data_IF_022540760101
#
_entry.id   IF_022540760101
#
_cell.length_a   1.000
_cell.length_b   1.000
_cell.length_c   1.000
_cell.angle_alpha   90.00
_cell.angle_beta   90.00
_cell.angle_gamma   90.00
#
_symmetry.space_group_name_H-M   'P 1'
#
loop_
_entity.id
_entity.type
_entity.pdbx_description
1 polymer ?
#
# COMPACT_ATOMS: atom_id res chain seq x y z
N UNK A 1 -35.46 9.08 18.87
CA UNK A 1 -35.33 8.47 17.67
C UNK A 1 -33.65 7.68 17.89
N UNK A 2 -34.16 6.35 17.92
CA UNK A 2 -32.42 6.19 17.94
C UNK A 2 -32.34 5.72 16.63
N UNK A 3 -30.95 6.41 16.22
CA UNK A 3 -30.92 6.33 14.68
C UNK A 3 -29.64 5.06 14.98
N UNK A 4 -31.00 4.38 13.62
CA UNK A 4 -30.58 2.67 13.33
C UNK A 4 -29.28 2.73 12.74
N UNK A 5 -28.12 2.02 13.46
CA UNK A 5 -26.70 2.02 12.95
C UNK A 5 -27.23 0.77 11.74
N UNK A 6 -26.97 1.76 10.39
CA UNK A 6 -26.94 0.70 9.20
C UNK A 6 -25.94 -0.12 8.88
N UNK A 7 -24.50 -0.19 9.78
CA UNK A 7 -23.78 -0.37 9.36
C UNK A 7 -23.69 -2.06 10.28
N UNK A 8 -23.32 -3.28 9.68
CA UNK A 8 -23.39 -4.32 10.89
C UNK A 8 -21.72 -4.61 11.07
N UNK A 9 -21.44 -4.64 12.39
CA UNK A 9 -20.42 -5.45 12.79
C UNK A 9 -20.18 -6.79 13.13
N UNK A 10 -19.35 -7.57 12.62
CA UNK A 10 -19.68 -9.03 13.71
C UNK A 10 -18.31 -9.22 13.55
N UNK A 11 -17.70 -9.10 14.97
CA UNK A 11 -16.45 -9.92 15.25
C UNK A 11 -16.46 -10.86 15.81
N UNK A 12 -15.05 -11.61 15.27
CA UNK A 12 -14.47 -13.09 15.34
C UNK A 12 -13.16 -13.26 16.10
N UNK A 13 -13.53 -13.47 18.23
CA UNK A 13 -12.74 -13.72 18.77
C UNK A 13 -12.34 -15.14 19.21
N UNK A 14 -11.17 -15.62 19.61
CA UNK A 14 -10.44 -16.84 19.57
C UNK A 14 -11.55 -17.81 20.32
N UNK A 15 -12.21 -17.05 21.93
CA UNK A 15 -13.46 -17.68 22.28
C UNK A 15 -14.74 -17.26 21.84
N UNK A 16 -15.06 -16.16 22.01
CA UNK A 16 -16.53 -15.53 21.72
C UNK A 16 -16.04 -15.90 19.72
N UNK A 17 -17.11 -16.61 18.99
CA UNK A 17 -16.96 -16.28 17.47
C UNK A 17 -18.34 -15.28 17.36
N UNK A 18 -18.64 -14.78 16.41
CA UNK A 18 -19.66 -13.56 15.84
C UNK A 18 -20.09 -13.51 16.71
N UNK A 19 -19.08 -11.96 17.93
CA UNK A 19 -20.38 -10.90 18.34
C UNK A 19 -20.76 -9.84 17.53
N UNK A 20 -21.66 -9.78 17.58
CA UNK A 20 -22.68 -8.63 16.67
C UNK A 20 -22.32 -6.89 17.90
N UNK A 21 -22.17 -6.32 16.63
CA UNK A 21 -22.36 -4.76 17.16
C UNK A 21 -23.10 -4.22 15.75
N UNK A 22 -22.76 -2.57 16.18
CA UNK A 22 -23.09 -1.48 14.87
C UNK A 22 -22.55 -0.45 14.50
N UNK A 23 -22.38 0.54 13.61
CA UNK A 23 -21.63 1.73 13.64
C UNK A 23 -22.72 2.90 12.65
N UNK A 24 -22.71 3.84 12.95
CA UNK A 24 -23.10 5.12 11.96
C UNK A 24 -22.81 5.22 10.92
N UNK A 25 -21.41 4.53 10.46
CA UNK A 25 -20.40 4.96 9.15
C UNK A 25 -20.13 3.80 9.60
N UNK A 26 -19.52 3.40 7.65
CA UNK A 26 -17.96 2.35 7.21
C UNK A 26 -16.46 3.36 7.82
N UNK A 27 -16.61 4.26 7.91
CA UNK A 27 -15.27 4.52 8.77
C UNK A 27 -15.37 4.65 9.92
N UNK A 28 -16.26 4.61 10.82
CA UNK A 28 -16.45 4.19 12.22
C UNK A 28 -16.13 2.76 12.76
N UNK A 29 -16.62 2.14 11.50
CA UNK A 29 -16.93 0.96 11.75
C UNK A 29 -15.30 -0.16 11.33
N UNK A 30 -14.14 0.90 10.61
CA UNK A 30 -12.59 0.28 9.97
C UNK A 30 -12.31 1.35 11.61
N UNK A 31 -12.31 2.32 11.75
CA UNK A 31 -11.59 3.46 12.71
C UNK A 31 -11.35 2.94 14.29
N UNK A 32 -10.20 3.59 14.86
CA UNK A 32 -9.17 3.49 15.56
C UNK A 32 -10.22 3.75 17.24
N UNK A 33 -11.37 4.36 17.21
CA UNK A 33 -12.02 4.44 18.51
C UNK A 33 -12.83 3.41 19.16
N UNK A 34 -13.69 2.97 17.56
CA UNK A 34 -15.06 1.83 18.26
C UNK A 34 -15.10 1.08 17.11
N UNK A 35 -13.85 0.98 16.41
CA UNK A 35 -14.18 0.12 14.88
C UNK A 35 -12.68 -1.25 14.93
N UNK A 36 -12.87 -1.72 13.79
CA UNK A 36 -12.46 -2.70 14.24
C UNK A 36 -10.52 -2.59 14.27
N UNK A 37 -9.85 -1.36 14.61
CA UNK A 37 -8.70 -1.13 14.12
C UNK A 37 -8.71 -0.81 15.86
N UNK A 38 -9.61 -0.21 16.45
CA UNK A 38 -9.67 -0.38 17.83
C UNK A 38 -10.14 -1.43 18.57
N UNK A 39 -10.39 -2.46 18.13
CA UNK A 39 -10.47 -3.64 18.91
C UNK A 39 -9.06 -4.57 18.56
N UNK A 40 -8.72 -4.41 17.24
CA UNK A 40 -7.53 -5.67 17.11
C UNK A 40 -6.21 -4.70 18.20
N UNK A 41 -6.14 -3.39 18.31
CA UNK A 41 -5.15 -2.88 18.77
C UNK A 41 -5.35 -2.85 20.47
N UNK A 42 -6.30 -3.62 21.24
CA UNK A 42 -6.47 -3.30 22.44
C UNK A 42 -7.12 -2.01 22.89
N UNK A 43 -7.39 -1.30 22.38
CA UNK A 43 -7.71 0.27 22.04
C UNK A 43 -9.11 0.76 22.81
N UNK A 44 -9.70 -0.16 22.42
CA UNK A 44 -11.54 -0.43 22.73
C UNK A 44 -11.98 -0.89 24.29
N UNK A 45 -11.32 -0.11 25.48
CA UNK A 45 -11.43 -0.19 26.83
C UNK A 45 -13.20 -0.80 26.96
N UNK A 46 -14.28 -0.86 26.39
CA UNK A 46 -15.04 -1.53 26.51
C UNK A 46 -15.44 -2.61 26.01
N UNK A 47 -14.53 -3.57 25.37
CA UNK A 47 -14.66 -4.88 25.33
C UNK A 47 -13.57 -5.47 26.56
N UNK A 48 -14.39 -6.59 26.86
CA UNK A 48 -13.71 -7.56 27.75
C UNK A 48 -12.81 -9.05 27.16
N UNK A 49 -11.84 -8.47 27.10
CA UNK A 49 -10.80 -9.35 26.37
C UNK A 49 -11.02 -10.71 27.16
N UNK A 50 -10.90 -10.82 28.36
CA UNK A 50 -10.31 -12.08 29.44
C UNK A 50 -11.76 -12.82 28.66
N UNK A 51 -13.24 -12.58 28.51
CA UNK A 51 -14.44 -13.19 28.29
C UNK A 51 -14.07 -13.57 26.58
N UNK A 52 -14.04 -13.03 25.62
CA UNK A 52 -14.34 -12.75 24.59
C UNK A 52 -12.85 -13.60 23.91
N UNK A 53 -11.84 -13.29 24.31
CA UNK A 53 -10.50 -13.90 23.55
C UNK A 53 -10.14 -12.82 22.64
N UNK A 54 -8.85 -13.35 22.17
CA UNK A 54 -8.21 -12.34 21.24
C UNK A 54 -8.72 -12.03 19.84
N UNK A 55 -9.06 -10.47 19.45
CA UNK A 55 -9.78 -10.57 17.97
C UNK A 55 -9.23 -11.03 17.13
N UNK A 56 -9.68 -11.78 16.35
CA UNK A 56 -8.92 -12.44 14.88
C UNK A 56 -9.20 -11.61 13.82
N UNK A 57 -11.02 -11.40 13.77
CA UNK A 57 -11.43 -11.03 12.20
C UNK A 57 -12.63 -10.06 12.49
N UNK A 58 -13.44 -9.30 11.67
CA UNK A 58 -14.13 -8.25 11.31
C UNK A 58 -14.90 -8.22 10.45
N UNK A 59 -16.10 -8.58 10.00
CA UNK A 59 -16.96 -8.24 9.23
C UNK A 59 -17.91 -7.29 9.19
N UNK A 60 -17.83 -6.60 8.10
CA UNK A 60 -18.08 -4.95 7.97
C UNK A 60 -19.35 -5.19 6.75
N UNK A 61 -20.62 -4.80 7.09
CA UNK A 61 -21.79 -4.39 5.70
C UNK A 61 -22.98 -3.68 6.11
N UNK A 62 -22.97 -2.77 4.98
CA UNK A 62 -24.41 -1.69 4.96
C UNK A 62 -25.77 -2.56 4.54
N UNK A 63 -26.83 -2.70 5.32
CA UNK A 63 -27.58 -2.98 5.35
C UNK A 63 -28.49 -2.41 3.74
N UNK A 64 -28.12 -1.50 3.36
CA UNK A 64 -28.46 -0.53 2.99
C UNK A 64 -28.14 -0.62 1.28
N UNK A 65 -26.65 -1.02 1.22
CA UNK A 65 -26.25 -1.26 -0.16
C UNK A 65 -25.79 -3.23 -0.18
N UNK A 66 -26.20 -3.65 -1.36
CA UNK A 66 -25.94 -4.94 -1.19
C UNK A 66 -24.73 -5.33 -2.01
N UNK A 67 -23.83 -6.28 -1.68
CA UNK A 67 -22.42 -6.25 -2.13
C UNK A 67 -21.26 -5.77 -1.72
N UNK A 68 -21.91 -5.14 -0.32
CA UNK A 68 -21.11 -3.79 0.59
C UNK A 68 -20.00 -4.77 1.88
N UNK A 69 -20.08 -5.54 1.90
CA UNK A 69 -19.68 -7.24 2.33
C UNK A 69 -18.21 -6.99 2.69
N UNK A 70 -17.36 -6.69 3.44
CA UNK A 70 -16.01 -6.81 3.70
C UNK A 70 -15.63 -7.65 5.06
N UNK A 71 -14.60 -8.63 4.83
CA UNK A 71 -13.84 -8.95 6.16
C UNK A 71 -12.71 -8.20 6.17
N UNK A 72 -11.70 -8.10 7.46
CA UNK A 72 -10.92 -7.49 7.66
C UNK A 72 -10.07 -8.36 9.04
N UNK A 73 -8.83 -8.35 9.08
CA UNK A 73 -8.14 -8.72 9.91
C UNK A 73 -6.78 -8.09 10.26
N UNK A 74 -6.23 -8.17 11.11
CA UNK A 74 -5.05 -7.20 11.54
C UNK A 74 -4.04 -7.09 10.74
N UNK A 75 -3.36 -5.95 10.17
CA UNK A 75 -1.87 -6.13 9.27
C UNK A 75 -1.19 -5.02 9.45
N UNK A 76 -0.50 -5.10 10.11
CA UNK A 76 0.49 -4.11 10.80
C UNK A 76 1.44 -3.15 9.98
N UNK A 77 1.38 -3.78 8.49
CA UNK A 77 2.27 -3.56 7.57
C UNK A 77 1.55 -2.58 6.64
N UNK A 78 0.22 -2.37 6.68
CA UNK A 78 -0.80 -1.58 6.11
C UNK A 78 -0.95 0.01 6.78
N UNK A 79 -1.45 1.25 6.12
CA UNK A 79 -1.63 2.41 6.21
C UNK A 79 -2.60 2.18 7.45
N UNK A 80 -3.84 1.84 7.51
CA UNK A 80 -4.77 1.43 8.35
C UNK A 80 -4.63 0.30 9.62
N UNK A 81 -3.48 -0.40 8.87
CA UNK A 81 -3.48 -1.61 9.77
C UNK A 81 -4.06 -2.75 9.64
N UNK A 82 -4.93 -2.70 8.54
CA UNK A 82 -5.81 -4.00 8.11
C UNK A 82 -5.66 -4.73 7.34
N UNK A 83 -5.63 -5.65 7.19
CA UNK A 83 -5.74 -6.35 5.54
C UNK A 83 -7.51 -6.76 5.64
N UNK A 84 -7.80 -6.36 4.07
CA UNK A 84 -8.97 -6.19 3.76
C UNK A 84 -9.51 -7.50 2.40
N UNK A 85 -10.70 -8.06 2.60
CA UNK A 85 -11.26 -8.72 1.63
C UNK A 85 -12.83 -9.29 1.29
N UNK A 86 -13.46 -9.33 0.15
CA UNK A 86 -14.38 -8.62 0.32
C UNK A 86 -15.14 -10.01 0.08
N UNK A 87 -16.87 -9.79 1.04
CA UNK A 87 -17.54 -11.17 1.31
C UNK A 87 -18.78 -10.73 0.41
N UNK A 88 -19.37 -11.82 0.02
CA UNK A 88 -20.71 -11.65 -0.84
C UNK A 88 -22.17 -11.43 0.27
N UNK A 89 -22.94 -11.46 -0.36
CA UNK A 89 -24.18 -11.39 0.53
C UNK A 89 -24.64 -13.17 0.96
N UNK A 90 -24.78 -13.47 0.14
CA UNK A 90 -24.79 -15.08 0.21
C UNK A 90 -23.92 -15.86 1.59
N UNK A 91 -22.71 -15.48 1.54
CA UNK A 91 -21.78 -16.38 2.68
C UNK A 91 -22.13 -15.09 3.43
N UNK A 92 -22.34 -13.34 3.70
CA UNK A 92 -22.67 -13.09 5.26
C UNK A 92 -24.22 -13.80 5.58
N UNK A 93 -25.42 -14.08 5.22
CA UNK A 93 -26.43 -14.56 5.21
C UNK A 93 -26.20 -15.92 5.62
N UNK A 94 -25.02 -17.31 5.25
CA UNK A 94 -24.63 -18.10 5.90
C UNK A 94 -24.19 -17.93 6.69
N UNK A 95 -23.11 -17.23 7.43
CA UNK A 95 -22.82 -16.98 8.80
C UNK A 95 -23.67 -16.47 9.68
N UNK A 96 -24.86 -15.45 9.56
CA UNK A 96 -25.67 -15.12 10.14
C UNK A 96 -26.85 -16.09 10.52
N UNK A 97 -26.89 -16.99 9.89
CA UNK A 97 -27.73 -18.55 9.93
C UNK A 97 -27.04 -19.31 10.64
N UNK A 98 -25.77 -19.39 11.53
CA UNK A 98 -25.28 -19.80 12.19
C UNK A 98 -24.09 -20.55 11.69
N UNK A 99 -23.87 -20.75 10.52
CA UNK A 99 -22.58 -21.76 10.18
C UNK A 99 -21.36 -21.06 10.88
N UNK A 100 -20.27 -22.45 11.40
CA UNK A 100 -19.30 -21.94 11.89
C UNK A 100 -18.21 -21.28 11.10
N UNK A 101 -17.96 -19.85 11.08
CA UNK A 101 -17.08 -19.41 10.51
C UNK A 101 -15.73 -19.51 11.40
N UNK A 102 -15.08 -20.97 10.40
CA UNK A 102 -13.82 -21.63 11.30
C UNK A 102 -12.81 -20.77 10.44
N UNK A 103 -11.89 -20.75 10.93
CA UNK A 103 -10.35 -19.72 10.91
C UNK A 103 -9.81 -19.94 9.44
N UNK A 104 -9.95 -21.03 8.98
CA UNK A 104 -9.67 -21.61 7.78
C UNK A 104 -10.75 -20.80 6.80
N UNK A 105 -11.95 -21.07 6.79
CA UNK A 105 -12.81 -20.28 5.88
C UNK A 105 -12.88 -19.20 6.31
N UNK A 106 -12.87 -18.38 6.92
CA UNK A 106 -12.16 -17.29 7.03
C UNK A 106 -11.17 -16.28 6.26
N UNK A 107 -9.89 -17.37 6.79
CA UNK A 107 -9.25 -17.04 6.35
C UNK A 107 -8.83 -17.07 4.01
N UNK A 108 -9.91 -17.73 3.82
CA UNK A 108 -10.06 -18.33 2.52
C UNK A 108 -10.60 -17.15 1.63
N UNK A 109 -11.44 -16.26 2.48
CA UNK A 109 -11.64 -15.02 1.78
C UNK A 109 -10.08 -14.30 1.20
N UNK A 110 -9.32 -14.15 2.02
CA UNK A 110 -8.36 -13.29 2.29
C UNK A 110 -7.42 -14.27 0.83
N UNK A 111 -7.23 -15.33 0.97
CA UNK A 111 -6.63 -15.82 0.09
C UNK A 111 -7.23 -15.97 -1.68
N UNK A 112 -8.62 -15.92 -1.40
CA UNK A 112 -9.48 -15.44 -3.01
C UNK A 112 -8.83 -14.12 -3.31
N UNK A 113 -8.92 -13.37 -2.41
CA UNK A 113 -8.25 -11.90 -2.68
C UNK A 113 -7.60 -12.01 -3.07
N UNK A 114 -6.48 -12.60 -2.83
CA UNK A 114 -5.02 -13.17 -3.38
C UNK A 114 -4.51 -14.29 -3.62
N UNK A 115 -4.57 -14.81 -4.73
CA UNK A 115 -4.37 -15.83 -5.13
C UNK A 115 -2.88 -16.50 -5.34
N UNK A 116 -2.23 -15.74 -5.05
CA UNK A 116 -0.53 -15.98 -4.43
C UNK A 116 -0.61 -16.68 -3.56
N UNK A 117 -1.33 -16.40 -2.44
CA UNK A 117 -1.39 -16.71 -1.47
C UNK A 117 -1.97 -18.39 -1.14
N UNK A 118 -2.87 -18.71 -2.14
CA UNK A 118 -3.60 -20.02 -2.14
C UNK A 118 -2.37 -21.04 -2.61
N UNK A 119 -1.47 -20.81 -3.28
CA UNK A 119 -0.48 -21.88 -4.11
C UNK A 119 0.78 -22.16 -2.65
N UNK A 120 0.67 -21.79 -1.71
CA UNK A 120 1.62 -22.18 -0.78
C UNK A 120 1.06 -23.40 0.27
N UNK A 121 -0.48 -23.68 0.24
CA UNK A 121 -0.55 -24.53 1.06
C UNK A 121 -0.91 -25.97 0.77
N UNK A 122 -0.91 -26.02 -0.90
CA UNK A 122 -1.21 -26.74 -1.64
C UNK A 122 -0.43 -27.92 -2.38
N UNK A 123 1.12 -27.57 -1.72
CA UNK A 123 2.67 -28.54 -2.24
C UNK A 123 2.98 -29.42 -1.28
N UNK A 124 1.56 -30.43 -0.31
CA UNK A 124 2.14 -31.62 0.03
C UNK A 124 1.53 -32.30 -0.70
N UNK A 125 1.98 -33.35 -0.94
CA UNK A 125 1.31 -34.49 -1.85
C UNK A 125 1.17 -34.03 -3.28
N UNK A 126 2.21 -34.17 -3.86
CA UNK A 126 2.97 -35.17 -5.47
C UNK A 126 3.58 -34.97 -6.02
N UNK A 127 4.45 -35.95 -6.02
CA UNK A 127 6.08 -36.03 -6.89
C UNK A 127 5.82 -35.67 -7.97
N UNK A 128 6.65 -34.79 -8.97
CA UNK A 128 6.75 -34.86 -10.84
C UNK A 128 8.06 -33.72 -10.73
N UNK A 129 8.59 -33.53 -11.84
CA UNK A 129 10.06 -32.64 -11.80
C UNK A 129 9.83 -31.72 -12.71
N UNK A 130 8.56 -30.93 -11.89
CA UNK A 130 8.60 -29.00 -12.71
C UNK A 130 10.05 -28.57 -11.98
N UNK A 131 10.55 -27.92 -13.04
CA UNK A 131 11.68 -27.06 -13.32
C UNK A 131 11.26 -25.96 -12.27
N UNK A 132 11.64 -25.50 -11.14
CA UNK A 132 11.15 -24.71 -9.80
C UNK A 132 11.32 -23.45 -10.85
N UNK A 133 10.24 -22.41 -11.13
CA UNK A 133 10.03 -20.90 -11.22
C UNK A 133 10.39 -20.99 -9.80
N UNK A 134 11.74 -20.70 -9.54
CA UNK A 134 12.05 -19.99 -8.22
C UNK A 134 11.66 -18.80 -8.06
N UNK A 135 10.59 -18.59 -6.94
CA UNK A 135 9.88 -17.89 -6.65
C UNK A 135 11.02 -16.50 -6.15
N UNK A 136 11.10 -15.59 -6.98
CA UNK A 136 11.92 -14.33 -6.77
C UNK A 136 11.56 -13.73 -5.57
N UNK A 137 13.03 -13.77 -4.46
CA UNK A 137 12.43 -13.43 -3.20
C UNK A 137 11.59 -11.70 -3.39
N UNK A 138 11.00 -11.57 -2.10
CA UNK A 138 10.60 -10.51 -1.70
C UNK A 138 11.97 -9.35 -1.49
N UNK A 139 11.37 -7.56 -2.58
CA UNK A 139 12.70 -6.85 -2.82
C UNK A 139 12.51 -6.27 -1.26
N UNK A 140 13.68 -5.85 -0.62
CA UNK A 140 13.80 -5.58 0.57
C UNK A 140 14.48 -4.31 0.79
N UNK A 141 14.54 -3.78 -0.57
CA UNK A 141 15.49 -2.20 -0.56
C UNK A 141 14.81 -1.42 -2.18
N UNK A 142 14.48 -0.85 -2.47
CA UNK A 142 13.68 0.31 -3.65
C UNK A 142 14.69 0.36 -4.60
N UNK A 143 16.13 -0.08 -4.66
CA UNK A 143 16.79 -0.71 -6.11
C UNK A 143 16.55 -2.13 -5.90
N UNK A 144 16.19 -3.06 -5.00
CA UNK A 144 15.92 -4.49 -5.77
C UNK A 144 14.37 -4.21 -6.56
N UNK A 145 13.44 -3.70 -5.52
CA UNK A 145 12.20 -3.53 -6.36
C UNK A 145 12.09 -3.24 -7.48
N UNK A 146 12.86 -1.92 -8.13
CA UNK A 146 13.23 -1.03 -9.11
C UNK A 146 13.53 -2.23 -10.37
N UNK A 147 14.65 -3.07 -10.02
CA UNK A 147 15.33 -3.78 -10.97
C UNK A 147 13.96 -4.96 -11.17
N UNK A 148 13.27 -5.73 -10.54
CA UNK A 148 12.03 -6.50 -10.49
C UNK A 148 11.47 -6.07 -11.24
N UNK A 149 10.66 -4.66 -11.27
CA UNK A 149 9.82 -3.81 -11.83
C UNK A 149 10.15 -4.09 -13.55
N UNK A 150 11.67 -3.74 -13.67
CA UNK A 150 12.19 -3.47 -14.89
C UNK A 150 12.13 -4.84 -15.56
N UNK A 151 12.39 -5.81 -15.03
CA UNK A 151 12.61 -6.91 -15.51
C UNK A 151 11.41 -7.67 -16.02
N UNK A 152 10.52 -7.70 -15.11
CA UNK A 152 8.51 -7.95 -14.85
C UNK A 152 8.20 -6.92 -16.59
N UNK A 153 8.48 -5.66 -16.36
CA UNK A 153 8.58 -4.57 -18.00
C UNK A 153 8.44 -5.32 -18.87
N UNK A 154 9.96 -6.12 -18.77
CA UNK A 154 10.62 -6.19 -20.32
C UNK A 154 10.15 -7.64 -20.48
N UNK A 155 9.69 -8.43 -19.48
CA UNK A 155 8.89 -9.64 -19.77
C UNK A 155 7.79 -9.24 -20.55
N UNK A 156 6.77 -8.26 -20.27
CA UNK A 156 5.93 -7.48 -20.72
C UNK A 156 5.96 -7.15 -22.55
N UNK A 157 6.91 -6.50 -22.48
CA UNK A 157 7.32 -5.66 -23.38
C UNK A 157 7.14 -7.21 -24.79
N UNK A 158 8.23 -8.09 -24.12
CA UNK A 158 8.38 -9.56 -25.36
C UNK A 158 6.76 -10.33 -25.48
N UNK A 159 6.11 -9.80 -25.17
CA UNK A 159 4.75 -10.22 -25.20
C UNK A 159 3.22 -9.42 -26.25
N UNK A 160 2.78 -10.11 -27.08
CA UNK A 160 1.75 -9.69 -28.12
C UNK A 160 0.80 -8.01 -27.22
N UNK A 161 0.37 -7.25 -27.80
CA UNK A 161 -0.37 -6.52 -27.25
C UNK A 161 -1.80 -7.35 -26.75
N UNK A 162 -2.43 -8.16 -27.26
CA UNK A 162 -3.42 -8.95 -27.03
C UNK A 162 -3.36 -10.03 -25.01
N UNK A 163 -1.88 -10.59 -25.78
CA UNK A 163 -1.66 -11.30 -24.57
C UNK A 163 -1.55 -10.35 -23.21
N UNK A 164 -1.24 -9.20 -23.32
CA UNK A 164 -0.97 -8.15 -22.56
C UNK A 164 -2.36 -7.97 -22.14
N UNK A 165 -3.37 -8.06 -22.51
CA UNK A 165 -5.02 -7.57 -22.76
C UNK A 165 -5.74 -8.44 -21.74
N UNK A 166 -5.55 -10.02 -22.08
CA UNK A 166 -5.92 -11.11 -21.96
C UNK A 166 -5.26 -11.19 -20.29
N UNK A 167 -4.00 -10.93 -19.87
CA UNK A 167 -3.51 -11.12 -18.47
C UNK A 167 -4.49 -10.02 -17.80
N UNK A 168 -4.30 -8.68 -17.95
CA UNK A 168 -5.18 -7.75 -17.15
C UNK A 168 -6.95 -7.93 -17.01
N UNK A 169 -7.91 -8.86 -17.74
CA UNK A 169 -8.99 -8.77 -17.65
C UNK A 169 -9.27 -10.28 -16.04
N UNK A 170 -7.76 -10.41 -15.96
CA UNK A 170 -7.88 -11.58 -14.91
C UNK A 170 -6.98 -11.03 -13.68
N UNK A 171 -6.49 -10.26 -13.71
CA UNK A 171 -5.41 -9.51 -12.75
C UNK A 171 -6.12 -8.70 -11.96
N UNK A 172 -5.66 -9.08 -10.57
CA UNK A 172 -5.80 -7.92 -9.79
C UNK A 172 -5.95 -6.78 -9.89
N UNK A 173 -6.50 -5.46 -9.80
CA UNK A 173 -6.76 -4.25 -9.87
C UNK A 173 -6.05 -3.59 -8.83
N UNK A 174 -5.82 -4.63 -7.85
CA UNK A 174 -5.21 -3.52 -6.60
C UNK A 174 -3.47 -3.92 -6.34
N UNK A 175 -2.87 -3.03 -6.48
CA UNK A 175 -1.34 -3.73 -6.03
C UNK A 175 -1.07 -3.85 -4.66
N UNK A 176 0.22 -4.90 -4.19
CA UNK A 176 0.62 -5.28 -3.13
C UNK A 176 1.14 -4.52 -2.75
N UNK A 177 0.86 -3.70 -1.53
CA UNK A 177 1.99 -3.01 -1.51
C UNK A 177 3.19 -3.84 -0.01
N UNK A 178 4.14 -3.15 -0.18
CA UNK A 178 5.20 -4.05 0.52
C UNK A 178 5.96 -2.36 1.41
N UNK A 179 6.76 -3.05 2.10
CA UNK A 179 7.54 -1.99 2.95
C UNK A 179 9.21 -2.78 2.50
N UNK A 180 10.16 -1.75 2.16
CA UNK A 180 11.58 -1.39 1.49
C UNK A 180 12.23 -0.53 2.09
N UNK A 181 13.69 -0.87 2.64
CA UNK A 181 14.51 0.10 3.33
C UNK A 181 14.86 1.07 2.01
N UNK A 182 14.97 2.52 2.43
CA UNK A 182 15.58 3.07 1.75
C UNK A 182 17.02 3.70 2.46
N UNK A 183 18.16 4.70 1.98
CA UNK A 183 18.99 5.61 2.76
C UNK A 183 18.90 7.09 1.75
N UNK A 184 18.86 7.23 3.33
CA UNK A 184 18.66 9.07 2.55
C UNK A 184 19.66 10.03 3.60
N UNK A 185 19.92 11.56 3.41
CA UNK A 185 20.81 12.42 3.92
C UNK A 185 20.15 13.39 4.44
N UNK A 186 20.56 13.22 5.60
CA UNK A 186 19.90 14.62 6.33
C UNK A 186 20.40 15.98 5.51
N UNK A 187 19.96 16.81 4.92
CA UNK A 187 20.32 17.85 4.57
C UNK A 187 19.94 19.01 5.14
N UNK A 188 20.90 19.95 4.68
CA UNK A 188 21.08 21.25 5.74
C UNK A 188 19.79 22.10 4.81
N UNK A 189 19.22 22.81 5.90
CA UNK A 189 17.96 23.46 5.44
C UNK A 189 18.33 24.73 4.90
N UNK A 190 19.55 25.16 5.57
CA UNK A 190 19.67 26.73 5.16
C UNK A 190 20.50 26.67 3.64
N UNK A 191 21.33 25.66 3.26
CA UNK A 191 21.60 25.24 1.83
C UNK A 191 20.35 24.92 0.86
N UNK A 192 19.16 24.39 1.26
CA UNK A 192 18.21 24.50 0.59
C UNK A 192 17.75 25.53 -0.13
N UNK A 193 17.72 26.40 1.25
CA UNK A 193 16.99 27.99 1.36
C UNK A 193 17.36 28.75 0.31
N UNK A 194 18.58 28.84 0.80
CA UNK A 194 20.10 29.80 -0.01
C UNK A 194 20.32 29.60 -2.00
N UNK A 195 20.25 28.42 -1.89
CA UNK A 195 20.06 28.15 -3.30
C UNK A 195 18.43 28.25 -4.34
N UNK A 196 17.57 28.05 -3.61
CA UNK A 196 16.39 28.05 -4.17
C UNK A 196 16.29 29.53 -4.46
N UNK A 197 16.57 30.68 -3.41
CA UNK A 197 16.53 32.23 -3.31
C UNK A 197 17.34 32.49 -4.66
N UNK A 198 18.50 32.00 -4.34
CA UNK A 198 19.75 32.54 -5.44
C UNK A 198 18.99 32.48 -7.17
N UNK A 199 18.16 31.21 -6.95
CA UNK A 199 17.78 30.66 -8.27
C UNK A 199 16.66 31.58 -8.98
N UNK A 200 16.03 32.68 -7.99
CA UNK A 200 15.01 33.61 -8.28
C UNK A 200 14.05 32.71 -8.89
N UNK A 201 13.64 31.50 -8.70
CA UNK A 201 12.90 30.94 -9.37
C UNK A 201 13.10 30.74 -10.55
N UNK A 202 14.45 30.07 -11.01
CA UNK A 202 14.71 30.03 -12.48
C UNK A 202 15.03 28.78 -12.41
N UNK A 203 15.37 27.54 -13.20
CA UNK A 203 16.11 26.16 -13.14
C UNK A 203 17.53 27.24 -13.91
N UNK A 204 18.65 27.01 -13.07
CA UNK A 204 19.79 27.06 -12.78
C UNK A 204 20.76 26.17 -14.38
N UNK A 205 20.17 25.17 -14.43
CA UNK A 205 20.20 24.15 -15.51
C UNK A 205 19.71 24.91 -16.75
N UNK A 206 18.63 24.83 -17.17
CA UNK A 206 18.09 25.24 -18.45
C UNK A 206 17.85 26.44 -18.28
N UNK A 207 17.40 27.37 -17.57
CA UNK A 207 17.33 28.71 -17.44
C UNK A 207 15.54 29.34 -17.70
N UNK A 208 14.98 28.29 -17.65
CA UNK A 208 13.56 28.33 -17.80
C UNK A 208 12.81 28.48 -16.44
N UNK A 209 11.82 29.46 -15.98
CA UNK A 209 10.94 29.43 -15.01
C UNK A 209 10.75 28.07 -14.69
N UNK A 210 10.47 28.12 -13.09
CA UNK A 210 10.01 26.65 -12.43
C UNK A 210 8.44 26.57 -13.27
N UNK A 211 8.28 25.60 -13.10
CA UNK A 211 7.17 24.64 -14.12
C UNK A 211 5.67 25.36 -12.88
N UNK A 212 5.43 25.45 -12.11
CA UNK A 212 4.47 25.67 -10.53
C UNK A 212 4.83 26.59 -9.64
N UNK A 213 3.79 26.83 -9.08
CA UNK A 213 3.90 27.46 -7.66
C UNK A 213 3.51 26.47 -6.75
N UNK A 214 4.45 26.18 -5.73
CA UNK A 214 4.32 25.51 -4.85
C UNK A 214 2.43 26.04 -3.80
N UNK A 215 1.77 24.89 -3.62
CA UNK A 215 0.59 24.95 -3.14
C UNK A 215 0.80 25.51 -1.59
N UNK A 216 1.92 24.96 -0.93
CA UNK A 216 2.29 25.03 0.44
C UNK A 216 2.57 26.42 0.30
N UNK A 217 2.76 27.54 0.16
CA UNK A 217 3.39 28.13 0.37
C UNK A 217 3.22 29.94 -0.70
N UNK A 218 3.52 28.76 -1.98
CA UNK A 218 3.27 29.76 -3.73
C UNK A 218 4.68 30.01 -3.90
N UNK A 219 5.45 29.43 -2.89
CA UNK A 219 6.91 29.82 -4.14
C UNK A 219 7.19 29.03 -5.21
N UNK A 220 7.69 29.38 -5.86
CA UNK A 220 8.43 28.76 -7.38
C UNK A 220 9.30 27.28 -7.17
N UNK A 221 8.36 26.06 -8.11
CA UNK A 221 9.06 25.06 -7.53
C UNK A 221 10.21 24.49 -8.27
N UNK A 222 11.27 24.29 -7.64
CA UNK A 222 12.54 23.92 -8.15
C UNK A 222 13.10 22.96 -7.23
N UNK A 223 13.71 21.90 -7.83
CA UNK A 223 14.85 20.98 -6.72
C UNK A 223 15.84 21.26 -6.86
N UNK A 224 16.78 21.15 -5.18
CA UNK A 224 17.99 21.34 -5.15
C UNK A 224 18.63 19.83 -5.45
N UNK A 225 19.51 20.15 -6.27
CA UNK A 225 20.25 18.80 -6.46
C UNK A 225 21.70 19.46 -6.15
N UNK A 226 22.29 18.06 -5.90
CA UNK A 226 24.16 18.66 -5.91
C UNK A 226 25.03 18.06 -6.72
N UNK A 227 25.83 18.86 -7.23
CA UNK A 227 26.43 18.84 -8.44
C UNK A 227 27.74 17.64 -8.03
N UNK A 228 28.24 17.38 -7.37
CA UNK A 228 29.04 16.63 -6.74
C UNK A 228 27.80 15.26 -5.78
N UNK A 229 26.98 14.21 -5.86
CA UNK A 229 26.19 13.73 -5.20
C UNK A 229 26.67 13.16 -3.73
N UNK A 230 25.78 13.84 -3.12
CA UNK A 230 26.31 13.45 -1.32
C UNK A 230 26.73 11.94 -1.47
N UNK A 231 26.45 10.80 -2.22
CA UNK A 231 25.98 9.64 -2.02
C UNK A 231 27.74 9.19 -2.62
N UNK A 232 28.26 10.18 -3.15
CA UNK A 232 29.63 9.76 -4.07
C UNK A 232 30.81 10.71 -3.14
N UNK A 233 30.05 11.25 -2.09
CA UNK A 233 30.67 12.14 -1.13
C UNK A 233 31.17 13.50 -0.94
N UNK A 234 30.53 14.11 -1.82
CA UNK A 234 29.78 15.35 -2.12
C UNK A 234 29.50 16.17 -0.40
N UNK A 235 29.89 17.19 -0.91
CA UNK A 235 29.74 18.03 0.24
C UNK A 235 28.39 18.78 0.26
N UNK A 236 27.79 18.64 1.76
CA UNK A 236 26.02 19.89 1.93
C UNK A 236 26.54 21.49 2.04
N UNK A 237 26.52 22.14 0.69
CA UNK A 237 27.40 23.62 0.67
C UNK A 237 26.05 23.85 -0.75
N UNK A 238 26.72 25.74 -0.24
CA UNK A 238 25.88 26.26 -1.41
C UNK A 238 26.30 26.22 -2.69
N UNK A 239 28.03 25.80 -2.78
CA UNK A 239 28.41 25.81 -4.59
C UNK A 239 28.63 24.25 -5.04
N UNK A 240 28.15 23.46 -3.99
CA UNK A 240 28.22 22.18 -4.44
C UNK A 240 26.48 21.60 -5.02
N UNK A 241 25.96 23.00 -4.83
CA UNK A 241 24.37 22.53 -4.94
C UNK A 241 23.60 23.35 -5.62
N UNK A 242 22.54 22.97 -6.69
CA UNK A 242 21.86 23.97 -7.75
C UNK A 242 20.66 23.73 -7.75
N UNK A 243 19.12 24.52 -8.21
CA UNK A 243 17.81 24.51 -7.92
C UNK A 243 17.93 24.47 -9.34
N UNK A 244 17.09 22.99 -9.75
CA UNK A 244 16.69 23.01 -10.72
C UNK A 244 15.14 22.32 -11.07
N UNK A 245 14.43 22.34 -12.41
CA UNK A 245 13.46 22.20 -12.59
C UNK A 245 13.45 20.40 -12.73
N UNK A 246 12.03 20.01 -12.12
CA UNK A 246 12.00 18.29 -12.18
C UNK A 246 12.66 17.69 -13.55
N UNK A 247 12.26 17.93 -14.97
CA UNK A 247 12.94 17.61 -15.61
C UNK A 247 14.35 17.63 -15.66
N UNK A 248 15.10 18.43 -15.55
CA UNK A 248 16.70 18.42 -15.19
C UNK A 248 16.95 18.00 -14.54
N UNK A 249 16.24 17.59 -13.16
CA UNK A 249 16.98 16.93 -11.99
C UNK A 249 16.90 15.74 -12.72
N UNK A 250 15.87 14.89 -13.57
CA UNK A 250 15.51 14.04 -13.84
C UNK A 250 16.44 13.42 -14.62
N UNK A 251 16.37 14.23 -15.48
CA UNK A 251 17.53 13.95 -16.82
C UNK A 251 19.43 13.81 -16.45
N UNK A 252 19.65 14.37 -15.40
CA UNK A 252 20.75 14.24 -14.44
C UNK A 252 21.07 12.32 -13.99
N UNK A 253 19.50 12.27 -13.99
CA UNK A 253 19.51 10.88 -12.71
C UNK A 253 19.30 9.48 -13.87
N UNK A 254 18.87 9.77 -15.19
CA UNK A 254 17.86 8.92 -16.05
C UNK A 254 18.51 9.19 -17.31
N UNK A 255 18.76 9.79 -17.86
CA UNK A 255 19.37 10.26 -19.38
C UNK A 255 20.84 9.16 -19.72
N UNK A 256 20.50 8.74 -20.80
CA UNK A 256 21.77 8.40 -21.06
C UNK A 256 22.93 9.49 -21.77
N UNK A 257 24.17 9.38 -21.16
CA UNK A 257 25.08 10.31 -21.57
C UNK A 257 25.09 10.61 -23.14
N UNK A 258 24.85 12.08 -23.37
CA UNK A 258 24.48 12.91 -24.30
C UNK A 258 23.29 12.77 -25.46
N UNK A 259 22.29 12.55 -24.94
CA UNK A 259 21.65 12.58 -26.01
C UNK A 259 20.59 14.04 -25.68
N UNK A 260 20.73 14.95 -26.93
CA UNK A 260 20.05 16.29 -26.74
C UNK A 260 18.84 15.75 -27.68
N UNK A 261 17.77 15.91 -27.31
CA UNK A 261 16.61 15.67 -28.47
C UNK A 261 16.03 17.03 -29.11
#
# INVERSE_FOLDING_TARGET
MTIKKPIQFRAVHTKTRWRRASHESVANALGNKRGARALFDHLNKAIDYSKHGEPLYVLIWDERLPGSGEIVKPDHSRWDGLQHAPVSDQEINRFESGAAASDEDLDLFFARANPSLAKARLREVSDGPATSLRELPTPETEAQLEEQLQAKIQDSRGITADARRQRLLVASSSPVRIEVRTTAFIRNADVIVEVLERAAGHCEECRRPAPFVRASDGTPYLEVHHIVPLSKGGNDLVENAQAICPNCHRRKHYAQSDQTI
#
